data_IF_334747263226
#
_entry.id   IF_334747263226
#
_cell.length_a   1.000
_cell.length_b   1.000
_cell.length_c   1.000
_cell.angle_alpha   90.00
_cell.angle_beta   90.00
_cell.angle_gamma   90.00
#
_symmetry.space_group_name_H-M   'P 1'
#
loop_
_entity.id
_entity.type
_entity.pdbx_description
1 polymer ?
#
# COMPACT_ATOMS: atom_id res chain seq x y z
N UNK A 1 -3.80 20.10 -7.88
CA UNK A 1 -2.54 19.37 -7.50
C UNK A 1 -2.84 18.35 -7.05
N UNK A 2 -1.04 17.68 -6.75
CA UNK A 2 -1.38 15.64 -6.46
C UNK A 2 -2.21 15.42 -5.15
N UNK A 3 -2.77 14.72 -5.13
CA UNK A 3 -3.33 14.01 -4.16
C UNK A 3 -2.26 13.45 -3.05
N UNK A 4 -1.36 13.84 -2.28
CA UNK A 4 -0.56 13.12 -1.40
C UNK A 4 -1.29 12.07 -0.59
N UNK A 5 -0.50 11.06 0.05
CA UNK A 5 -1.09 10.10 1.45
C UNK A 5 0.37 9.58 1.39
N UNK A 6 0.35 9.29 3.13
CA UNK A 6 0.68 9.12 3.58
C UNK A 6 0.28 7.87 4.37
N UNK A 7 0.92 6.40 4.06
CA UNK A 7 0.22 4.83 5.17
C UNK A 7 1.55 4.36 5.55
N UNK A 8 0.93 3.94 6.49
CA UNK A 8 1.39 2.83 7.77
C UNK A 8 1.06 1.57 7.86
N UNK A 9 1.48 0.97 7.24
CA UNK A 9 1.02 -0.58 7.60
C UNK A 9 1.46 -2.05 6.78
N UNK A 10 1.03 -2.76 7.18
CA UNK A 10 1.65 -4.57 6.71
C UNK A 10 1.43 -4.72 5.71
N UNK A 11 2.09 -5.35 4.88
CA UNK A 11 2.04 -6.19 3.40
C UNK A 11 0.91 -7.59 3.71
N UNK A 12 0.17 -7.47 3.13
CA UNK A 12 -0.74 -8.41 3.13
C UNK A 12 -0.64 -9.42 1.08
N UNK A 13 0.09 -10.83 1.74
CA UNK A 13 -0.01 -11.63 0.54
C UNK A 13 1.52 -11.38 -0.29
N UNK A 14 1.36 -11.75 -1.45
CA UNK A 14 2.91 -11.88 -2.33
C UNK A 14 3.21 -10.78 -2.57
N UNK A 15 4.58 -10.82 -2.79
CA UNK A 15 5.38 -9.60 -3.91
C UNK A 15 4.92 -10.38 -5.14
N UNK A 16 4.34 -9.42 -5.97
CA UNK A 16 3.95 -9.69 -7.21
C UNK A 16 5.25 -8.60 -8.07
N UNK A 17 6.10 -9.20 -9.03
CA UNK A 17 7.11 -8.58 -10.01
C UNK A 17 6.64 -8.64 -11.33
N UNK A 18 7.18 -7.46 -11.60
CA UNK A 18 6.26 -7.08 -12.93
C UNK A 18 7.68 -6.73 -13.97
N UNK A 19 7.70 -6.08 -15.35
CA UNK A 19 8.85 -6.15 -15.81
C UNK A 19 9.81 -4.19 -14.87
N UNK A 20 8.72 -3.70 -15.01
CA UNK A 20 8.91 -2.19 -14.11
C UNK A 20 9.06 -1.53 -13.17
N UNK A 21 8.06 -2.40 -12.45
CA UNK A 21 7.56 -2.17 -11.15
C UNK A 21 7.79 -3.28 -10.30
N UNK A 22 7.21 -3.20 -8.59
CA UNK A 22 6.49 -4.37 -8.12
C UNK A 22 5.43 -4.02 -7.43
N UNK A 23 4.55 -4.79 -6.59
CA UNK A 23 3.21 -4.50 -6.40
C UNK A 23 3.04 -5.38 -5.06
N UNK A 24 2.79 -4.86 -4.16
CA UNK A 24 2.07 -5.53 -3.14
C UNK A 24 1.10 -5.10 -2.48
N UNK A 25 -0.13 -6.29 -1.85
CA UNK A 25 -1.34 -5.64 -1.19
C UNK A 25 -1.19 -5.18 0.34
N UNK A 26 -1.45 -3.88 0.75
CA UNK A 26 -1.25 -3.49 1.81
C UNK A 26 -2.49 -3.49 2.57
N UNK A 27 -2.40 -3.97 4.35
CA UNK A 27 -3.71 -3.87 5.18
C UNK A 27 -3.26 -2.89 5.96
N UNK A 28 -4.20 -1.38 6.54
CA UNK A 28 -4.09 -0.71 7.54
C UNK A 28 -5.54 -0.32 7.84
N UNK A 29 -5.41 0.03 9.40
CA UNK A 29 -6.85 0.65 9.69
C UNK A 29 -6.88 1.92 10.31
N UNK A 30 -8.55 2.98 10.25
CA UNK A 30 -8.16 3.88 11.03
C UNK A 30 -8.37 3.68 13.05
N UNK A 31 -7.75 4.67 13.16
CA UNK A 31 -7.68 4.83 14.62
C UNK A 31 -8.83 3.88 15.52
N UNK A 32 -8.52 2.88 16.32
CA UNK A 32 -9.71 2.12 16.97
C UNK A 32 -10.90 3.06 17.94
N UNK A 33 -10.07 4.33 18.31
CA UNK A 33 -11.02 5.20 18.86
C UNK A 33 -11.43 6.22 18.33
N UNK A 34 -12.42 5.96 17.44
CA UNK A 34 -13.07 7.27 16.26
C UNK A 34 -13.86 8.03 17.43
N UNK A 35 -13.62 9.38 17.26
CA UNK A 35 -14.55 10.53 17.61
C UNK A 35 -15.91 9.86 17.73
N UNK A 36 -16.74 10.27 18.82
CA UNK A 36 -18.29 9.82 19.43
C UNK A 36 -18.94 10.78 18.03
N UNK A 37 -19.68 10.00 17.77
CA UNK A 37 -20.87 10.24 16.46
C UNK A 37 -20.61 9.49 15.12
N UNK A 38 -19.11 9.39 15.48
CA UNK A 38 -18.35 8.85 14.14
C UNK A 38 -18.81 7.36 13.98
N UNK A 39 -18.69 6.53 13.09
CA UNK A 39 -18.22 5.29 12.32
C UNK A 39 -16.82 4.77 12.44
N UNK A 40 -17.11 3.92 13.16
CA UNK A 40 -15.98 2.90 13.71
C UNK A 40 -14.84 2.67 11.93
N UNK A 41 -13.55 2.69 11.90
CA UNK A 41 -13.06 2.36 10.58
C UNK A 41 -12.81 0.94 10.90
N UNK A 42 -12.75 0.46 9.80
CA UNK A 42 -13.09 -0.94 9.25
C UNK A 42 -11.04 -1.44 8.60
N UNK A 43 -10.69 -1.95 8.43
CA UNK A 43 -9.54 -2.31 7.39
C UNK A 43 -9.89 -1.81 5.88
N UNK A 44 -8.93 -1.03 5.36
CA UNK A 44 -8.79 -0.42 4.10
C UNK A 44 -7.35 -1.29 3.73
N UNK A 45 -8.03 -1.77 2.73
CA UNK A 45 -6.98 -2.90 1.55
C UNK A 45 -6.16 -1.91 0.90
N UNK A 46 -4.91 -1.71 0.30
CA UNK A 46 -4.55 -0.94 -0.47
C UNK A 46 -3.44 -2.13 -1.37
N UNK A 47 -3.30 -1.73 -2.53
CA UNK A 47 -2.60 -2.40 -3.71
C UNK A 47 -1.39 -0.95 -3.60
N UNK A 48 0.15 -1.22 -3.68
CA UNK A 48 0.89 -0.63 -3.47
C UNK A 48 1.63 -0.62 -4.91
N UNK A 49 1.85 -0.06 -5.61
CA UNK A 49 2.77 0.36 -6.95
C UNK A 49 3.96 0.68 -6.82
N UNK A 50 5.12 0.30 -6.60
CA UNK A 50 6.49 1.17 -6.80
C UNK A 50 7.65 0.61 -7.55
N UNK A 51 8.35 1.65 -7.92
CA UNK A 51 9.51 1.39 -9.30
C UNK A 51 10.48 0.28 -8.63
N UNK A 52 10.51 -0.81 -9.26
CA UNK A 52 12.07 -2.07 -9.22
C UNK A 52 13.06 -1.55 -8.30
N UNK A 53 13.59 -0.20 -8.80
CA UNK A 53 14.42 0.83 -8.63
C UNK A 53 14.39 1.78 -7.15
N UNK A 54 13.51 1.55 -7.35
CA UNK A 54 13.17 2.46 -5.70
C UNK A 54 13.02 1.07 -4.37
N UNK A 55 12.13 0.68 -5.02
CA UNK A 55 12.13 -1.03 -4.04
C UNK A 55 13.18 -1.71 -3.57
N UNK A 56 14.48 -1.89 -4.89
CA UNK A 56 15.89 -2.06 -4.19
C UNK A 56 16.36 -2.00 -3.26
N UNK A 57 16.39 -0.42 -3.03
CA UNK A 57 16.91 0.90 -2.46
C UNK A 57 16.21 0.21 -0.57
N UNK A 58 15.79 -0.50 -0.89
CA UNK A 58 15.25 -0.48 1.02
C UNK A 58 15.36 -1.60 1.24
N UNK A 59 16.45 -2.66 0.81
CA UNK A 59 16.28 -4.10 1.18
C UNK A 59 15.34 -4.71 1.24
N UNK A 60 14.08 -4.89 1.23
CA UNK A 60 13.52 -4.98 1.25
C UNK A 60 12.95 -6.60 0.47
N UNK A 61 12.62 -7.70 0.95
CA UNK A 61 12.62 -9.08 0.49
C UNK A 61 11.15 -9.53 0.13
N UNK A 62 10.48 -10.68 -0.40
CA UNK A 62 9.47 -11.08 -0.22
C UNK A 62 8.95 -11.70 1.03
N UNK A 63 10.06 -12.09 1.44
CA UNK A 63 10.14 -12.60 2.80
C UNK A 63 9.90 -11.07 3.61
N UNK A 64 10.99 -10.52 4.09
CA UNK A 64 11.19 -9.67 4.96
C UNK A 64 9.96 -8.46 5.08
N UNK A 65 9.42 -8.44 3.87
CA UNK A 65 7.94 -7.13 3.53
C UNK A 65 6.64 -7.85 4.70
N UNK A 66 6.84 -8.92 4.48
CA UNK A 66 5.23 -9.55 5.03
C UNK A 66 5.66 -9.86 6.97
N UNK A 67 7.06 -8.91 7.29
CA UNK A 67 7.17 -8.88 8.80
C UNK A 67 7.78 -7.66 9.51
N UNK A 68 7.59 -6.63 8.32
CA UNK A 68 7.66 -5.43 8.66
C UNK A 68 6.38 -4.48 8.69
N UNK A 69 6.66 -3.32 9.19
CA UNK A 69 5.98 -2.00 9.34
C UNK A 69 6.34 -1.05 8.10
N UNK A 70 5.74 -0.64 6.89
CA UNK A 70 5.70 -0.18 5.50
C UNK A 70 5.38 0.80 6.25
N UNK A 71 6.03 1.97 5.94
CA UNK A 71 5.57 3.61 5.42
C UNK A 71 5.74 3.77 3.96
N UNK A 72 4.69 4.20 3.27
CA UNK A 72 4.02 4.26 2.16
C UNK A 72 4.17 5.74 2.06
N UNK A 73 4.84 6.48 0.68
CA UNK A 73 4.56 7.93 0.63
C UNK A 73 4.42 7.89 -0.88
N UNK A 74 3.00 8.16 -1.00
CA UNK A 74 2.36 7.90 -2.49
C UNK A 74 0.98 8.88 -2.95
N UNK A 75 0.67 9.04 -4.30
CA UNK A 75 -0.59 8.95 -4.95
C UNK A 75 -1.38 8.41 -5.12
N UNK A 76 -2.69 8.30 -4.47
CA UNK A 76 -3.95 7.10 -4.81
C UNK A 76 -4.60 7.16 -6.29
N UNK A 77 -4.10 6.22 -6.35
CA UNK A 77 -4.87 6.09 -7.99
C UNK A 77 -6.42 5.25 -8.24
N UNK A 78 -6.80 5.12 -8.67
CA UNK A 78 -8.17 4.34 -8.67
C UNK A 78 -8.39 4.25 -10.35
N UNK A 79 -9.46 3.47 -10.66
CA UNK A 79 -9.50 2.92 -12.10
C UNK A 79 -8.36 2.15 -12.83
N UNK A 80 -7.79 1.49 -11.81
CA UNK A 80 -6.95 0.27 -12.13
C UNK A 80 -7.60 -1.20 -12.19
N UNK A 81 -7.05 -2.27 -13.25
CA UNK A 81 -7.80 -3.31 -13.28
C UNK A 81 -7.93 -4.24 -11.78
N UNK A 82 -8.81 -4.43 -11.75
CA UNK A 82 -8.93 -5.40 -10.36
C UNK A 82 -7.88 -6.88 -9.75
N UNK A 83 -7.40 -7.38 -11.18
CA UNK A 83 -6.11 -8.06 -11.48
C UNK A 83 -5.23 -7.54 -11.22
N UNK A 84 -4.73 -5.95 -11.30
CA UNK A 84 -3.74 -5.60 -11.28
C UNK A 84 -3.32 -5.34 -9.66
N UNK A 85 -4.71 -4.46 -9.56
CA UNK A 85 -5.27 -4.06 -7.97
C UNK A 85 -6.19 -4.66 -7.20
N UNK A 86 -5.86 -5.90 -6.70
CA UNK A 86 -7.15 -6.16 -5.38
C UNK A 86 -7.40 -5.15 -4.22
N UNK A 87 -6.34 -4.98 -4.01
CA UNK A 87 -7.25 -3.72 -3.03
C UNK A 87 -8.03 -2.17 -3.55
N UNK A 88 -9.14 -2.38 -2.60
CA UNK A 88 -9.97 -0.90 -2.41
C UNK A 88 -9.42 0.24 -3.42
N UNK A 89 -8.53 0.50 -3.11
CA UNK A 89 -7.66 1.75 -3.55
C UNK A 89 -5.77 1.33 -3.83
N UNK A 90 -5.91 1.80 -5.39
CA UNK A 90 -3.92 1.51 -5.80
C UNK A 90 -3.09 2.77 -5.28
N UNK A 91 -2.18 2.91 -5.07
CA UNK A 91 -1.08 3.82 -4.51
C UNK A 91 0.01 3.37 -5.16
N UNK A 92 0.31 4.67 -5.84
CA UNK A 92 1.48 5.04 -6.76
C UNK A 92 2.73 5.35 -5.35
N UNK A 93 3.35 4.55 -5.33
CA UNK A 93 4.67 5.33 -4.17
C UNK A 93 5.70 5.50 -4.63
N UNK A 94 6.62 6.52 -4.63
CA UNK A 94 7.41 7.29 -5.11
C UNK A 94 8.75 7.14 -4.08
N UNK A 95 8.50 6.87 -2.88
CA UNK A 95 9.85 6.67 -1.81
C UNK A 95 9.87 5.54 -1.23
#
# INVERSE_FOLDING_TARGET
>A
MPHKITLTGSATGPLREYDRYVAFDMREKGSPSAPKGLKKSTFISYTVFVAKKAFNKTGLTKKSIMHEKILIQGEPTLDIPIDECPGEVGVICFQ
#
